data_IF_187921651508
#
_entry.id   IF_187921651508
#
_cell.length_a   1.000
_cell.length_b   1.000
_cell.length_c   1.000
_cell.angle_alpha   90.00
_cell.angle_beta   90.00
_cell.angle_gamma   90.00
#
_symmetry.space_group_name_H-M   'P 1'
#
loop_
_entity.id
_entity.type
_entity.pdbx_description
1 polymer ?
#
# COMPACT_ATOMS: atom_id res chain seq x y z
N UNK A 1 -9.72 17.32 2.24
CA UNK A 1 -8.71 15.47 1.69
C UNK A 1 -9.17 14.66 2.79
N UNK A 2 -9.46 14.09 2.22
CA UNK A 2 -9.98 12.62 3.06
C UNK A 2 -8.63 11.99 3.67
N UNK A 3 -8.15 12.18 5.32
CA UNK A 3 -7.07 11.88 6.16
C UNK A 3 -6.65 10.47 5.57
N UNK A 4 -7.98 9.83 5.64
CA UNK A 4 -8.00 8.03 5.93
C UNK A 4 -7.49 7.97 4.49
N UNK A 5 -8.12 8.36 3.36
CA UNK A 5 -7.27 8.03 2.19
C UNK A 5 -5.99 8.60 1.61
N UNK A 6 -5.57 9.85 1.91
CA UNK A 6 -4.11 9.96 2.25
C UNK A 6 -2.75 9.15 3.17
N UNK A 7 -3.58 8.80 3.96
CA UNK A 7 -2.60 7.48 4.74
C UNK A 7 -2.65 5.91 4.41
N UNK A 8 -4.10 5.90 3.64
CA UNK A 8 -3.57 4.87 2.81
C UNK A 8 -2.96 4.96 1.91
N UNK A 9 -2.65 5.55 0.63
CA UNK A 9 -1.87 5.48 -0.15
C UNK A 9 -0.62 5.92 -0.38
N UNK A 10 -0.24 6.64 1.20
CA UNK A 10 1.21 7.15 1.51
C UNK A 10 2.11 5.72 1.92
N UNK A 11 1.00 4.38 2.16
CA UNK A 11 1.87 3.23 1.97
C UNK A 11 2.32 2.31 1.32
N UNK A 12 1.45 2.93 -0.18
CA UNK A 12 2.29 2.74 -1.45
C UNK A 12 3.79 2.99 -1.32
N UNK A 13 4.52 4.36 -1.47
CA UNK A 13 5.83 4.59 -1.29
C UNK A 13 6.46 3.93 -0.36
N UNK A 14 5.84 3.97 0.98
CA UNK A 14 6.79 2.89 2.11
C UNK A 14 7.00 1.35 1.54
N UNK A 15 6.23 0.85 1.24
CA UNK A 15 6.60 -0.25 0.39
C UNK A 15 7.72 -0.59 -0.87
N UNK A 16 7.63 0.87 -1.61
CA UNK A 16 8.22 0.62 -2.71
C UNK A 16 9.87 0.49 -1.93
N UNK A 17 9.88 1.23 -1.23
CA UNK A 17 11.10 1.13 -0.38
C UNK A 17 11.84 -0.55 0.07
N UNK A 18 10.88 -1.00 0.21
CA UNK A 18 11.11 -2.48 0.81
C UNK A 18 10.06 -2.97 1.37
N UNK A 19 10.02 -4.48 1.89
CA UNK A 19 8.84 -4.87 2.26
C UNK A 19 8.81 -4.73 4.08
N UNK A 20 7.38 -4.40 4.40
CA UNK A 20 7.27 -4.21 6.11
C UNK A 20 6.45 -4.54 6.74
N UNK A 21 6.66 -4.79 8.15
CA UNK A 21 5.58 -5.12 8.79
C UNK A 21 4.85 -4.36 8.80
N UNK A 22 3.73 -4.93 10.00
CA UNK A 22 2.53 -4.15 10.59
C UNK A 22 2.88 -2.83 11.18
N UNK A 23 4.61 -3.00 12.52
CA UNK A 23 4.43 -2.37 13.17
C UNK A 23 5.26 -0.80 12.38
N UNK A 24 6.07 -1.70 11.39
CA UNK A 24 6.74 -0.41 10.90
C UNK A 24 6.02 0.17 9.79
N UNK A 25 4.79 -0.03 9.19
CA UNK A 25 3.85 0.63 8.65
C UNK A 25 3.24 1.48 9.62
N UNK A 26 2.42 1.48 11.20
CA UNK A 26 2.02 1.64 12.11
C UNK A 26 2.92 3.05 12.49
N UNK A 27 4.31 3.02 12.78
CA UNK A 27 5.11 3.64 13.39
C UNK A 27 5.70 4.79 12.30
N UNK A 28 5.82 4.17 10.46
CA UNK A 28 5.90 5.26 9.72
C UNK A 28 4.53 6.39 9.51
N UNK A 29 3.37 5.94 9.92
CA UNK A 29 2.43 6.64 9.23
C UNK A 29 2.15 7.84 10.95
N UNK A 30 2.62 7.05 11.86
CA UNK A 30 1.91 7.90 13.19
C UNK A 30 0.95 7.45 13.63
N UNK A 31 0.80 6.39 13.45
CA UNK A 31 -0.96 5.61 14.15
C UNK A 31 -1.29 4.51 14.35
N UNK A 32 -2.51 4.13 15.27
CA UNK A 32 -1.94 2.86 15.98
C UNK A 32 -2.08 1.50 14.96
N UNK A 33 -1.30 0.84 15.49
CA UNK A 33 -1.70 -0.79 14.77
C UNK A 33 -2.88 -1.17 13.97
N UNK A 34 -3.94 -0.69 14.96
CA UNK A 34 -5.61 -1.42 14.31
C UNK A 34 -5.92 -0.34 13.03
N UNK A 35 -5.18 1.03 12.96
CA UNK A 35 -5.49 1.87 12.26
C UNK A 35 -4.66 1.47 10.70
N UNK A 36 -3.76 1.28 10.90
CA UNK A 36 -2.52 0.45 10.26
C UNK A 36 -2.93 -0.76 8.92
N UNK A 37 -3.21 -2.20 10.20
CA UNK A 37 -3.89 -2.80 9.81
C UNK A 37 -5.05 -2.69 8.72
N UNK A 38 -6.34 -1.87 9.03
CA UNK A 38 -7.22 -1.71 8.34
C UNK A 38 -6.77 -0.74 7.24
N UNK A 39 -6.22 -0.14 7.00
CA UNK A 39 -5.72 0.46 5.89
C UNK A 39 -4.96 -0.63 5.07
N UNK A 40 -4.13 -1.36 5.37
CA UNK A 40 -3.30 -2.44 4.59
C UNK A 40 -4.23 -3.49 4.31
N UNK A 41 -5.19 -3.98 5.15
CA UNK A 41 -6.37 -4.66 4.67
C UNK A 41 -7.47 -4.41 3.38
N UNK A 42 -7.87 -2.94 3.78
CA UNK A 42 -7.53 -2.35 2.37
C UNK A 42 -7.74 -2.20 1.30
N UNK A 43 -5.90 -1.67 0.90
CA UNK A 43 -4.91 -2.39 -0.42
C UNK A 43 -4.98 -3.59 -0.39
N UNK A 44 -4.72 -4.68 0.68
CA UNK A 44 -4.63 -5.97 0.40
C UNK A 44 -6.17 -6.41 -0.50
N UNK A 45 -7.03 -6.28 -0.07
CA UNK A 45 -8.51 -6.41 -0.92
C UNK A 45 -8.75 -5.55 -2.46
N UNK A 46 -7.80 -4.91 -2.46
CA UNK A 46 -7.96 -4.13 -3.80
C UNK A 46 -6.90 -4.58 -4.42
N UNK A 47 -5.23 -5.83 -3.79
CA UNK A 47 -4.92 -6.23 -4.63
C UNK A 47 -3.29 -4.81 -4.74
N UNK A 48 -3.66 -3.89 -4.21
CA UNK A 48 -2.16 -3.00 -4.17
C UNK A 48 -1.47 -3.08 -2.85
N UNK A 49 -1.91 -4.12 -2.34
CA UNK A 49 -0.31 -4.79 -1.27
C UNK A 49 -1.23 -6.37 -1.55
N UNK A 50 0.42 -7.15 -0.90
CA UNK A 50 -0.01 -8.30 -0.46
C UNK A 50 1.25 -8.26 0.99
N UNK A 51 0.56 -9.62 1.35
CA UNK A 51 1.13 -10.53 2.70
C UNK A 51 2.06 -11.29 2.25
N UNK A 52 3.04 -11.26 2.73
CA UNK A 52 3.96 -12.57 2.69
C UNK A 52 3.90 -13.76 4.04
N UNK A 53 4.45 -14.72 3.67
CA UNK A 53 4.49 -15.54 4.42
C UNK A 53 5.15 -15.05 6.09
N UNK A 54 5.66 -14.30 5.97
CA UNK A 54 6.71 -14.06 6.72
C UNK A 54 6.56 -12.51 7.63
N UNK A 55 4.57 -12.48 7.27
CA UNK A 55 4.21 -11.37 7.79
C UNK A 55 4.33 -9.98 7.13
N UNK A 56 5.15 -9.88 6.64
CA UNK A 56 5.44 -8.67 5.91
C UNK A 56 4.79 -8.42 4.50
N UNK A 57 4.81 -6.95 4.64
CA UNK A 57 3.83 -6.44 3.10
C UNK A 57 4.78 -5.84 1.63
N UNK A 58 4.12 -6.14 1.10
CA UNK A 58 4.63 -5.85 -0.63
C UNK A 58 3.98 -4.89 -1.63
N UNK A 59 4.49 -4.32 -2.15
CA UNK A 59 3.71 -3.85 -3.48
C UNK A 59 2.66 -4.97 -4.34
N UNK A 60 1.26 -5.17 -4.16
CA UNK A 60 0.66 -6.04 -4.91
C UNK A 60 0.71 -5.86 -7.00
N UNK A 61 0.14 -6.62 -7.67
CA UNK A 61 0.91 -7.38 -8.93
C UNK A 61 -0.40 -6.21 -9.48
N UNK A 62 -0.99 -5.43 -8.64
CA UNK A 62 -2.40 -4.25 -9.58
C UNK A 62 -1.68 -3.47 -9.96
N UNK A 63 -0.22 -2.66 -9.08
CA UNK A 63 0.34 -1.95 -9.41
C UNK A 63 0.91 -1.57 -10.85
N UNK A 64 1.32 -3.20 -11.71
CA UNK A 64 1.64 -3.43 -12.30
C UNK A 64 1.32 -3.21 -13.46
N UNK A 65 -0.49 -3.85 -13.42
CA UNK A 65 -1.72 -4.04 -14.49
C UNK A 65 -1.77 -1.94 -14.82
N UNK A 66 -2.63 -1.53 -13.65
CA UNK A 66 -2.49 0.02 -13.51
C UNK A 66 -1.38 0.72 -14.07
N UNK A 67 -0.02 0.44 -14.05
CA UNK A 67 0.82 1.24 -14.88
C UNK A 67 0.93 0.82 -16.38
N UNK A 68 0.70 -0.42 -17.06
CA UNK A 68 0.59 -0.48 -18.01
C UNK A 68 -0.72 0.04 -18.91
N UNK A 69 -1.72 0.10 -18.16
CA UNK A 69 -2.98 0.52 -18.71
C UNK A 69 -2.98 2.54 -18.51
N UNK A 70 -2.48 2.82 -17.81
CA UNK A 70 -2.08 4.30 -17.63
C UNK A 70 -0.67 4.71 -18.52
N UNK A 71 0.23 3.96 -19.03
CA UNK A 71 1.42 4.16 -20.06
C UNK A 71 0.59 3.58 -21.17
N UNK A 72 -0.52 2.93 -21.86
CA UNK A 72 -1.48 2.65 -22.90
C UNK A 72 -2.27 3.91 -23.41
N UNK A 73 -2.92 4.61 -22.37
CA UNK A 73 -3.99 5.60 -22.72
C UNK A 73 -2.83 7.11 -22.28
N UNK A 74 -1.60 7.16 -21.98
CA UNK A 74 -0.56 8.52 -21.46
C UNK A 74 -0.66 9.25 -23.55
N UNK A 75 -1.83 9.45 -23.36
CA UNK A 75 -1.09 10.85 -24.77
C UNK A 75 -0.29 11.75 -24.83
N UNK A 76 1.15 11.06 -24.62
CA UNK A 76 1.90 12.19 -24.65
C UNK A 76 2.27 13.18 -26.01
#
# INVERSE_FOLDING_TARGET
>A
MSQTVDRALSILPLLAEGPADLGQVADRLGVHKSTALRLLRTLHEHGLVYRQSDQRYRLGARLIALAQEAMENLDI
#
